data_IF_790434441208
#
_entry.id   IF_790434441208
#
_cell.length_a   1.000
_cell.length_b   1.000
_cell.length_c   1.000
_cell.angle_alpha   90.00
_cell.angle_beta   90.00
_cell.angle_gamma   90.00
#
_symmetry.space_group_name_H-M   'P 1'
#
loop_
_entity.id
_entity.type
_entity.pdbx_description
1 polymer ?
#
# COMPACT_ATOMS: atom_id res chain seq x y z
N UNK A 1 6.26 -19.25 -7.36
CA UNK A 1 5.47 -18.66 -6.54
C UNK A 1 4.35 -19.74 -5.54
N UNK A 2 5.02 -19.23 -4.13
CA UNK A 2 4.06 -19.47 -3.13
C UNK A 2 2.44 -19.27 -3.04
N UNK A 3 2.07 -18.18 -3.31
CA UNK A 3 1.01 -17.35 -3.19
C UNK A 3 0.53 -16.57 -4.78
N UNK A 4 -0.60 -16.64 -5.24
CA UNK A 4 -1.42 -15.87 -6.17
C UNK A 4 -0.93 -14.15 -6.51
N UNK A 5 -0.63 -13.50 -7.33
CA UNK A 5 -0.16 -12.27 -7.13
C UNK A 5 -1.17 -11.40 -6.98
N UNK A 6 -2.47 -12.14 -7.33
CA UNK A 6 -4.16 -11.29 -7.39
C UNK A 6 -4.27 -11.19 -6.01
N UNK A 7 -3.76 -12.73 -5.15
CA UNK A 7 -4.21 -12.72 -3.82
C UNK A 7 -2.90 -12.14 -3.19
N UNK A 8 -1.85 -11.34 -3.48
CA UNK A 8 -1.05 -10.80 -2.81
C UNK A 8 -1.13 -9.09 -2.94
N UNK A 9 -1.97 -9.21 -4.06
CA UNK A 9 -2.20 -7.45 -4.29
C UNK A 9 -3.55 -7.08 -3.03
N UNK A 10 -4.67 -7.96 -3.23
CA UNK A 10 -5.90 -7.75 -2.57
C UNK A 10 -5.42 -8.22 -0.85
N UNK A 11 -4.37 -9.12 -0.69
CA UNK A 11 -3.51 -9.23 0.80
C UNK A 11 -2.96 -7.51 1.25
N UNK A 12 -2.22 -7.32 0.36
CA UNK A 12 -1.52 -5.90 0.64
C UNK A 12 -2.33 -4.96 0.74
N UNK A 13 -3.78 -4.93 0.08
CA UNK A 13 -4.55 -3.73 0.32
C UNK A 13 -5.80 -3.79 2.02
N UNK A 14 -5.73 -5.62 1.94
CA UNK A 14 -6.52 -5.43 3.27
C UNK A 14 -5.53 -5.77 4.31
N UNK A 15 -4.39 -5.73 4.53
CA UNK A 15 -3.90 -5.83 4.92
C UNK A 15 -3.53 -3.82 5.87
N UNK A 16 -3.43 -3.03 4.71
CA UNK A 16 -3.68 -1.62 5.05
C UNK A 16 -5.07 -1.45 5.51
N UNK A 17 -5.95 -1.88 5.51
CA UNK A 17 -7.41 -1.76 6.23
C UNK A 17 -7.68 -2.52 7.33
N UNK A 18 -6.75 -3.47 7.53
CA UNK A 18 -6.92 -4.15 9.09
C UNK A 18 -6.11 -3.62 9.58
N UNK A 19 -4.63 -2.96 9.10
CA UNK A 19 -3.84 -2.85 10.10
C UNK A 19 -4.13 -0.96 10.88
N UNK A 20 -5.36 -0.54 10.24
CA UNK A 20 -5.90 0.72 10.49
C UNK A 20 -6.43 0.31 11.52
N UNK A 21 -7.52 -0.41 11.24
CA UNK A 21 -8.92 -0.87 11.91
C UNK A 21 -8.17 -1.29 12.95
N UNK A 22 -7.51 -2.44 13.24
CA UNK A 22 -7.19 -3.15 14.46
C UNK A 22 -6.45 -1.94 15.41
N UNK A 23 -5.64 -1.14 14.42
CA UNK A 23 -5.34 0.46 15.48
C UNK A 23 -6.07 1.28 15.93
N UNK A 24 -7.07 1.45 15.45
CA UNK A 24 -8.48 2.11 16.41
C UNK A 24 -8.63 1.80 17.90
N UNK A 25 -8.56 2.06 18.70
CA UNK A 25 -9.69 2.44 19.94
C UNK A 25 -10.95 2.26 19.44
N UNK A 26 -11.75 1.20 20.16
CA UNK A 26 -13.52 1.38 19.18
C UNK A 26 -14.17 2.02 19.34
N UNK A 27 -13.57 3.44 20.20
CA UNK A 27 -14.33 4.51 20.76
C UNK A 27 -14.42 5.79 19.87
N UNK A 28 -12.96 6.03 18.97
CA UNK A 28 -12.51 7.00 18.49
C UNK A 28 -12.46 6.99 16.43
N UNK A 29 -13.43 7.59 16.06
CA UNK A 29 -13.20 7.43 14.11
C UNK A 29 -12.24 8.20 13.85
N UNK A 30 -11.41 8.31 13.59
CA UNK A 30 -10.33 8.97 13.19
C UNK A 30 -10.92 9.07 11.56
N UNK A 31 -11.37 10.49 10.92
CA UNK A 31 -11.66 10.56 9.75
C UNK A 31 -10.38 10.58 8.34
N UNK A 32 -9.39 11.51 9.27
CA UNK A 32 -8.46 11.69 8.07
C UNK A 32 -7.78 10.26 7.17
N UNK A 33 -7.55 9.65 7.68
CA UNK A 33 -6.87 7.86 7.65
C UNK A 33 -7.68 7.44 6.44
N UNK A 34 -8.99 7.80 5.97
CA UNK A 34 -9.78 7.47 4.68
C UNK A 34 -9.49 7.83 3.54
N UNK A 35 -9.14 9.75 4.13
CA UNK A 35 -8.71 10.40 2.75
C UNK A 35 -7.81 9.93 1.74
N UNK A 36 -6.42 8.99 2.52
CA UNK A 36 -5.56 8.82 1.76
C UNK A 36 -6.09 7.52 1.01
N UNK A 37 -6.58 6.84 1.69
CA UNK A 37 -7.67 5.36 0.22
C UNK A 37 -8.27 5.78 -0.13
N UNK A 38 -8.93 6.97 -0.21
CA UNK A 38 -9.91 7.83 -1.14
C UNK A 38 -8.97 8.31 -2.15
N UNK A 39 -7.71 8.66 -2.49
CA UNK A 39 -6.24 9.03 -3.19
C UNK A 39 -6.37 7.87 -3.35
N UNK A 40 -6.12 7.13 -2.40
CA UNK A 40 -5.02 5.64 -3.59
C UNK A 40 -6.06 5.22 -4.48
N UNK A 41 -7.44 5.02 -4.34
CA UNK A 41 -8.58 4.40 -4.75
C UNK A 41 -9.07 5.29 -6.00
N UNK A 42 -8.53 6.56 -6.62
CA UNK A 42 -8.95 7.34 -7.28
C UNK A 42 -7.22 7.11 -8.70
N UNK A 43 -6.14 7.28 -7.59
CA UNK A 43 -4.93 6.93 -8.40
C UNK A 43 -5.43 5.37 -9.11
N UNK A 44 -5.43 4.53 -8.63
CA UNK A 44 -5.80 2.92 -8.77
C UNK A 44 -6.77 3.10 -10.41
N UNK A 45 -7.80 4.14 -10.30
CA UNK A 45 -8.31 3.63 -11.20
C UNK A 45 -7.65 4.75 -12.20
N UNK A 46 -7.02 5.70 -12.15
CA UNK A 46 -6.00 6.23 -13.08
C UNK A 46 -5.17 5.06 -14.06
N UNK A 47 -4.24 4.89 -13.09
CA UNK A 47 -3.61 3.69 -13.24
C UNK A 47 -3.92 2.42 -14.05
N UNK A 48 -5.17 2.04 -13.70
CA UNK A 48 -6.27 1.34 -14.63
C UNK A 48 -6.38 1.59 -16.10
N UNK A 49 -7.10 2.74 -16.17
CA UNK A 49 -7.49 3.47 -17.22
C UNK A 49 -6.55 3.85 -18.22
N UNK A 50 -5.14 4.20 -17.39
CA UNK A 50 -3.90 4.15 -18.48
C UNK A 50 -3.09 3.50 -18.65
N UNK A 51 -3.21 2.52 -17.91
CA UNK A 51 -2.03 1.33 -18.50
C UNK A 51 -0.67 1.80 -17.71
N UNK A 52 -0.63 3.36 -17.01
CA UNK A 52 0.62 3.83 -16.74
C UNK A 52 0.47 4.59 -15.66
N UNK A 53 1.34 5.55 -15.22
CA UNK A 53 0.87 6.56 -14.18
C UNK A 53 1.25 7.69 -15.21
N UNK A 54 -0.43 8.56 -14.68
CA UNK A 54 -0.44 9.86 -15.56
C UNK A 54 -0.79 10.89 -14.26
N UNK A 55 -0.11 11.55 -13.94
CA UNK A 55 -0.18 12.74 -12.45
C UNK A 55 -1.65 13.66 -13.03
N UNK A 56 -1.73 14.26 -14.15
CA UNK A 56 -2.82 15.00 -14.26
C UNK A 56 -4.26 14.48 -14.80
N UNK A 57 -4.39 12.99 -14.78
CA UNK A 57 -5.61 12.47 -15.20
C UNK A 57 -5.80 12.44 -13.62
N UNK A 58 -4.57 11.78 -12.89
CA UNK A 58 -5.23 11.76 -11.52
C UNK A 58 -5.20 12.69 -10.77
N UNK A 59 -4.64 14.03 -10.97
CA UNK A 59 -5.83 15.10 -9.88
C UNK A 59 -6.28 15.45 -10.87
N UNK A 60 -6.95 15.46 -12.10
CA UNK A 60 -8.03 15.91 -12.64
C UNK A 60 -9.22 14.95 -11.85
N UNK A 61 -8.93 13.92 -11.76
CA UNK A 61 -10.15 12.53 -10.95
C UNK A 61 -10.03 13.40 -9.50
N UNK A 62 -9.09 13.56 -8.80
CA UNK A 62 -9.24 14.27 -7.28
C UNK A 62 -9.85 15.42 -7.61
N UNK A 63 -9.62 16.53 -8.65
CA UNK A 63 -10.08 18.01 -8.50
C UNK A 63 -11.74 17.73 -8.60
N UNK A 64 -12.16 16.56 -9.46
CA UNK A 64 -13.32 16.59 -9.61
C UNK A 64 -14.36 15.54 -8.39
N UNK A 65 -13.93 15.24 -7.28
CA UNK A 65 -14.11 14.45 -6.14
C UNK A 65 -13.90 15.60 -5.01
N UNK A 66 -12.93 16.81 -5.61
CA UNK A 66 -13.14 17.26 -4.11
C UNK A 66 -13.94 17.79 -3.24
N UNK A 67 -15.21 17.92 -3.04
CA UNK A 67 -16.10 18.47 -2.92
C UNK A 67 -16.64 17.68 -1.32
N UNK A 68 -15.90 16.43 -1.09
CA UNK A 68 -15.95 15.63 -0.27
C UNK A 68 -14.06 15.12 0.29
N UNK A 69 -13.65 16.37 -0.04
CA UNK A 69 -11.63 16.01 0.43
C UNK A 69 -11.26 17.27 1.30
N UNK A 70 -11.38 17.17 2.46
CA UNK A 70 -10.68 18.14 2.76
C UNK A 70 -8.92 17.82 2.54
N UNK A 71 -7.90 18.36 1.55
CA UNK A 71 -6.90 18.24 1.67
C UNK A 71 -6.19 19.16 2.69
N UNK A 72 -6.15 19.16 3.98
CA UNK A 72 -5.38 20.09 4.37
C UNK A 72 -3.72 19.53 4.08
N UNK A 73 -3.21 20.41 3.50
CA UNK A 73 -1.82 20.81 2.47
C UNK A 73 -0.78 20.14 3.72
N UNK A 74 -1.12 19.90 4.97
CA UNK A 74 0.33 19.28 5.87
C UNK A 74 0.17 17.54 5.54
N UNK A 75 1.53 17.33 5.19
CA UNK A 75 1.62 16.38 4.84
C UNK A 75 1.80 15.20 5.93
N UNK A 76 1.03 14.14 5.92
CA UNK A 76 1.09 12.86 7.03
C UNK A 76 1.56 12.22 6.00
N UNK A 77 2.53 11.05 7.06
CA UNK A 77 2.86 10.07 6.74
C UNK A 77 1.51 8.96 6.02
N UNK A 78 0.23 9.27 6.34
CA UNK A 78 -0.62 8.66 5.15
C UNK A 78 -0.55 8.76 4.33
N UNK A 79 0.33 9.68 3.54
CA UNK A 79 0.65 10.05 1.92
C UNK A 79 1.20 8.68 1.53
N UNK A 80 2.31 8.17 2.49
CA UNK A 80 2.65 6.57 2.33
C UNK A 80 1.77 5.76 1.64
N UNK A 81 0.46 5.30 1.99
CA UNK A 81 -0.37 4.42 1.59
C UNK A 81 -1.01 5.34 0.67
N UNK A 82 -1.56 6.10 -0.06
CA UNK A 82 -1.58 6.68 -1.43
C UNK A 82 -1.36 5.95 -2.64
N UNK A 83 0.90 5.84 -1.90
CA UNK A 83 1.04 5.11 -3.05
C UNK A 83 1.57 3.97 -3.67
N UNK A 84 1.05 3.37 -2.54
CA UNK A 84 0.58 1.58 -2.63
C UNK A 84 0.04 1.51 -3.99
N UNK A 85 -0.46 1.18 -4.51
CA UNK A 85 -0.78 1.08 -6.14
C UNK A 85 0.13 1.15 -7.39
N UNK A 86 0.82 2.42 -6.70
CA UNK A 86 1.54 2.58 -7.63
C UNK A 86 2.91 1.80 -7.61
N UNK A 87 3.12 1.33 -6.21
CA UNK A 87 4.63 0.18 -5.72
C UNK A 87 3.91 -1.33 -6.06
N UNK A 88 2.48 -1.36 -6.12
CA UNK A 88 2.26 -2.94 -6.70
C UNK A 88 2.01 -3.02 -8.36
N UNK A 89 2.05 -1.81 -8.81
CA UNK A 89 1.98 -1.81 -10.35
C UNK A 89 3.49 -1.87 -10.75
N UNK A 90 3.93 -0.99 -10.24
CA UNK A 90 5.78 -1.10 -10.97
C UNK A 90 6.56 -2.25 -10.33
N UNK A 91 5.89 -3.21 -9.45
CA UNK A 91 6.97 -3.76 -8.32
C UNK A 91 7.86 -4.90 -9.37
N UNK A 92 8.10 -5.14 -10.30
CA UNK A 92 8.68 -5.94 -10.67
C UNK A 92 10.60 -4.95 -11.69
N UNK A 93 10.16 -3.84 -12.04
CA UNK A 93 10.67 -2.94 -12.71
C UNK A 93 11.41 -1.85 -11.59
N UNK A 94 12.56 -2.15 -10.75
CA UNK A 94 13.25 -1.14 -9.71
C UNK A 94 13.29 -0.04 -10.50
N UNK A 95 13.78 0.44 -11.42
CA UNK A 95 14.03 1.59 -12.09
C UNK A 95 12.56 2.86 -11.69
N UNK A 96 11.77 2.03 -12.69
CA UNK A 96 10.13 3.01 -13.26
C UNK A 96 9.61 2.41 -11.45
N UNK A 97 10.00 1.79 -10.58
CA UNK A 97 8.67 1.84 -9.52
C UNK A 97 9.55 3.02 -8.41
N UNK A 98 10.90 3.19 -8.63
CA UNK A 98 11.28 4.76 -7.84
C UNK A 98 11.05 5.61 -8.37
N UNK A 99 11.36 5.96 -10.15
CA UNK A 99 10.79 7.28 -10.97
C UNK A 99 9.14 7.57 -10.37
N UNK A 100 8.33 6.30 -10.08
CA UNK A 100 6.82 6.63 -10.73
C UNK A 100 6.66 6.72 -8.61
N UNK A 101 7.39 6.40 -7.80
CA UNK A 101 6.70 6.65 -6.47
C UNK A 101 7.58 8.11 -6.41
N UNK A 102 8.27 8.80 -6.75
CA UNK A 102 9.23 10.12 -6.35
C UNK A 102 8.10 11.09 -7.89
N UNK A 103 7.63 10.26 -8.36
CA UNK A 103 6.97 11.37 -9.37
C UNK A 103 5.68 11.54 -8.48
N UNK A 104 4.93 10.54 -7.60
CA UNK A 104 3.34 10.58 -7.43
C UNK A 104 3.59 11.29 -6.13
N UNK A 105 4.83 11.11 -5.46
CA UNK A 105 4.63 12.21 -4.04
C UNK A 105 4.85 13.77 -5.07
N UNK A 106 4.94 14.39 -6.06
CA UNK A 106 4.95 15.56 -6.40
C UNK A 106 3.58 15.90 -6.28
N UNK A 107 2.73 15.21 -6.10
CA UNK A 107 1.41 15.59 -5.68
C UNK A 107 1.08 16.35 -4.70
N UNK A 108 1.81 16.30 -3.21
CA UNK A 108 2.13 16.99 -1.98
C UNK A 108 2.71 17.82 -2.04
N UNK A 109 2.95 18.29 -0.75
CA UNK A 109 4.43 19.45 -0.14
C UNK A 109 5.50 18.08 0.25
N UNK A 110 6.52 18.77 -0.59
CA UNK A 110 7.51 17.88 -0.16
C UNK A 110 8.01 17.40 1.09
N UNK A 111 8.20 16.37 1.87
CA UNK A 111 8.47 15.97 2.97
C UNK A 111 9.44 14.87 2.37
N UNK A 112 10.80 15.48 3.04
CA UNK A 112 11.92 14.24 3.15
C UNK A 112 11.46 12.89 3.60
N UNK A 113 10.90 12.25 4.75
CA UNK A 113 10.61 12.04 5.53
C UNK A 113 9.53 10.85 4.92
N UNK A 114 8.31 11.32 4.20
CA UNK A 114 7.57 10.85 3.70
C UNK A 114 8.11 10.43 2.18
N UNK A 115 8.98 11.22 1.82
CA UNK A 115 9.73 10.33 0.61
C UNK A 115 10.30 9.19 1.10
N UNK A 116 11.30 9.44 1.49
CA UNK A 116 11.77 8.09 2.30
C UNK A 116 11.27 6.91 2.30
N UNK A 117 10.16 6.94 3.81
CA UNK A 117 9.15 6.41 3.52
C UNK A 117 8.54 5.66 2.60
N UNK A 118 8.21 6.47 1.88
CA UNK A 118 7.31 5.59 0.36
C UNK A 118 8.02 5.04 -0.43
N UNK A 119 9.71 5.30 -0.29
CA UNK A 119 11.05 4.66 -1.18
C UNK A 119 10.74 3.24 -0.49
N UNK A 120 10.81 3.25 1.07
CA UNK A 120 11.01 1.98 1.43
C UNK A 120 10.21 0.83 1.48
N UNK A 121 8.95 1.11 1.86
CA UNK A 121 8.09 1.05 2.02
C UNK A 121 7.75 0.16 0.61
N UNK A 122 7.50 1.05 -0.68
CA UNK A 122 7.43 0.54 -1.78
C UNK A 122 8.50 -0.55 -2.21
N UNK A 123 9.86 0.05 -1.98
CA UNK A 123 10.72 -1.48 -2.50
C UNK A 123 10.62 -3.12 -1.25
N UNK A 124 10.12 -2.73 -0.05
CA UNK A 124 9.39 -4.03 0.64
C UNK A 124 8.26 -4.76 -0.42
N UNK A 125 7.37 -3.99 -0.33
CA UNK A 125 6.32 -4.47 -1.15
C UNK A 125 6.35 -5.15 -2.25
N UNK A 126 7.74 -4.32 -3.08
CA UNK A 126 8.08 -4.91 -4.59
C UNK A 126 8.78 -6.36 -4.03
N UNK A 127 9.43 -6.52 -3.29
CA UNK A 127 10.76 -7.48 -2.91
C UNK A 127 9.81 -8.78 -2.31
N UNK A 128 8.71 -8.23 -1.99
CA UNK A 128 7.37 -9.51 -1.40
C UNK A 128 6.67 -9.84 -2.57
N UNK A 129 6.41 -8.93 -3.50
CA UNK A 129 5.61 -9.66 -4.64
C UNK A 129 6.31 -10.40 -5.44
N UNK A 130 7.67 -10.15 -5.84
CA UNK A 130 8.39 -10.78 -6.75
C UNK A 130 9.06 -11.69 -6.14
N UNK A 131 8.80 -12.49 -4.55
CA UNK A 131 9.86 -13.38 -3.73
C UNK A 131 11.16 -13.37 -3.88
N UNK A 132 11.54 -12.05 -3.82
CA UNK A 132 13.20 -11.69 -3.13
C UNK A 132 13.67 -10.57 -2.27
N UNK A 133 12.18 -11.13 -1.44
CA UNK A 133 12.77 -10.53 0.10
C UNK A 133 13.51 -12.18 1.24
N UNK A 134 15.45 -10.98 1.28
CA UNK A 134 15.21 -11.93 2.05
C UNK A 134 15.98 -10.98 3.46
N UNK A 135 15.02 -11.71 4.46
CA UNK A 135 15.06 -10.76 5.83
C UNK A 135 16.73 -9.74 6.03
N UNK A 136 18.03 -10.53 6.00
CA UNK A 136 18.80 -10.37 6.52
C UNK A 136 19.79 -8.67 5.50
N UNK A 137 19.28 -9.14 4.38
CA UNK A 137 19.56 -8.17 3.13
C UNK A 137 18.68 -7.37 2.44
N UNK A 138 17.69 -7.12 3.33
CA UNK A 138 16.26 -6.58 3.04
C UNK A 138 16.42 -5.16 2.85
N UNK A 139 16.98 -4.69 4.09
CA UNK A 139 17.50 -3.68 5.18
C UNK A 139 18.61 -2.39 4.34
N UNK A 140 19.93 -2.95 4.06
CA UNK A 140 20.67 -2.68 3.30
C UNK A 140 20.31 -2.68 2.14
N UNK A 141 19.72 -3.20 1.10
CA UNK A 141 18.82 -3.09 -0.12
C UNK A 141 17.63 -2.11 -0.22
N UNK A 142 17.27 -1.09 0.88
CA UNK A 142 16.62 -0.39 1.29
C UNK A 142 17.13 1.07 1.19
N UNK A 143 18.32 0.40 2.05
CA UNK A 143 19.54 2.01 2.31
C UNK A 143 19.61 2.26 0.85
N UNK A 144 20.57 1.19 -0.13
CA UNK A 144 20.96 1.74 -1.09
C UNK A 144 19.73 2.04 -2.22
N UNK A 145 18.21 1.36 -2.04
CA UNK A 145 17.06 2.01 -2.51
C UNK A 145 16.96 3.36 -2.35
N UNK A 146 16.95 3.77 -1.70
CA UNK A 146 16.83 5.33 -1.16
C UNK A 146 17.91 5.98 -1.61
N UNK A 147 19.11 5.83 -2.03
CA UNK A 147 20.25 6.66 -2.07
C UNK A 147 20.57 7.63 -1.31
N UNK A 148 21.37 8.31 -1.19
CA UNK A 148 21.84 9.59 -0.29
C UNK A 148 20.69 10.46 0.20
N UNK A 149 20.49 10.45 1.41
CA UNK A 149 19.47 11.18 2.03
C UNK A 149 20.03 11.74 3.32
N UNK A 150 19.21 12.87 3.76
CA UNK A 150 19.56 13.75 5.50
C UNK A 150 18.36 12.99 6.46
N UNK A 151 17.70 12.61 5.82
CA UNK A 151 16.55 11.84 7.35
C UNK A 151 17.35 10.98 7.87
N UNK A 152 16.68 10.83 9.01
CA UNK A 152 16.95 9.46 9.59
C UNK A 152 16.49 7.94 9.85
N UNK A 153 15.91 7.78 8.40
CA UNK A 153 15.35 6.47 8.44
C UNK A 153 16.29 5.74 7.76
N UNK A 154 17.25 6.07 7.41
CA UNK A 154 18.67 5.22 6.72
C UNK A 154 19.04 4.70 8.33
N UNK A 155 19.37 5.30 9.05
CA UNK A 155 19.67 4.88 10.58
C UNK A 155 19.04 4.10 11.40
N UNK A 156 17.29 4.58 11.41
CA UNK A 156 16.63 3.42 12.05
C UNK A 156 16.35 2.38 11.42
N UNK A 157 16.44 2.28 10.60
CA UNK A 157 16.38 0.78 9.98
C UNK A 157 17.44 0.42 9.99
N UNK A 158 18.82 0.85 9.90
CA UNK A 158 20.09 -0.09 10.87
C UNK A 158 19.71 -0.26 11.78
N UNK A 159 19.00 0.42 12.69
CA UNK A 159 18.86 0.11 14.38
C UNK A 159 17.57 -1.31 14.38
N UNK A 160 16.76 -0.99 13.17
CA UNK A 160 15.89 -2.26 13.31
C UNK A 160 16.89 -3.64 13.53
N UNK A 161 17.47 -3.60 11.95
CA UNK A 161 18.51 -4.84 11.67
C UNK A 161 18.76 -4.80 12.99
N UNK A 162 19.98 -4.22 13.97
CA UNK A 162 20.35 -4.52 15.19
C UNK A 162 19.52 -5.17 16.33
N UNK A 163 18.29 -4.28 16.05
CA UNK A 163 16.89 -5.31 17.13
C UNK A 163 17.11 -6.49 16.79
N UNK A 164 16.50 -6.94 15.38
CA UNK A 164 16.35 -8.24 15.11
C UNK A 164 17.45 -9.34 15.26
N UNK A 165 18.78 -8.81 14.90
CA UNK A 165 19.43 -10.08 14.55
C UNK A 165 20.33 -10.26 16.53
N UNK A 166 19.59 -8.98 17.51
CA UNK A 166 19.54 -9.64 19.22
C UNK A 166 18.53 -10.31 19.28
N UNK A 167 17.49 -10.59 18.50
CA UNK A 167 16.30 -11.20 18.84
C UNK A 167 15.54 -9.95 20.24
N UNK A 168 15.36 -8.78 19.88
CA UNK A 168 15.33 -7.81 21.39
C UNK A 168 13.20 -8.24 20.94
N UNK A 169 12.65 -8.16 22.17
CA UNK A 169 11.25 -8.31 22.57
C UNK A 169 10.31 -7.21 21.63
N UNK A 170 9.12 -6.86 21.44
CA UNK A 170 8.37 -6.25 20.82
C UNK A 170 8.52 -4.50 21.91
N UNK A 171 8.63 -4.86 23.86
CA UNK A 171 8.51 -3.55 24.69
C UNK A 171 9.51 -2.90 24.43
N UNK A 172 10.64 -3.80 24.20
CA UNK A 172 11.88 -3.20 24.22
C UNK A 172 12.15 -1.99 22.74
N UNK A 173 11.59 -3.00 21.74
CA UNK A 173 11.94 -2.23 19.98
C UNK A 173 10.73 -1.08 20.39
N UNK A 174 9.94 -1.04 21.16
CA UNK A 174 8.73 -0.02 20.92
C UNK A 174 9.50 1.40 22.15
N UNK A 175 10.24 0.51 23.18
CA UNK A 175 11.04 2.09 24.21
C UNK A 175 11.87 2.80 23.42
N UNK A 176 12.50 2.02 22.24
CA UNK A 176 14.19 1.82 21.66
C UNK A 176 13.09 3.06 20.36
N UNK A 177 11.90 3.02 20.13
CA UNK A 177 11.12 4.05 19.34
C UNK A 177 10.25 5.11 19.80
N UNK A 178 10.20 5.19 21.03
CA UNK A 178 8.94 6.11 21.99
C UNK A 178 10.18 7.15 22.06
N UNK A 179 11.57 6.85 22.53
CA UNK A 179 12.22 7.93 23.00
C UNK A 179 12.28 9.39 22.59
N UNK A 180 12.20 9.44 21.02
CA UNK A 180 12.30 10.84 20.69
C UNK A 180 11.02 10.62 19.29
N UNK A 181 9.42 11.13 19.56
CA UNK A 181 9.02 10.52 18.51
C UNK A 181 8.82 11.30 17.05
N UNK A 182 9.38 10.75 16.11
CA UNK A 182 9.86 11.14 14.96
C UNK A 182 8.99 9.93 14.25
N UNK A 183 8.53 10.95 12.95
CA UNK A 183 7.69 10.18 11.77
C UNK A 183 8.28 8.83 11.39
N UNK A 184 10.08 8.74 11.16
CA UNK A 184 10.82 7.63 11.07
C UNK A 184 11.06 6.93 12.11
N UNK A 185 10.59 7.08 13.35
CA UNK A 185 10.65 5.80 14.33
C UNK A 185 9.19 4.85 14.29
N UNK A 186 7.78 5.64 13.39
CA UNK A 186 6.79 5.16 12.92
C UNK A 186 7.25 3.96 11.66
N UNK A 187 7.74 4.48 10.99
CA UNK A 187 8.55 3.59 9.43
C UNK A 187 9.36 2.08 9.74
N UNK A 188 10.38 2.52 11.47
CA UNK A 188 11.09 1.57 11.65
C UNK A 188 10.68 0.73 12.77
N UNK A 189 9.35 0.99 13.40
CA UNK A 189 8.59 0.26 14.03
C UNK A 189 7.50 -0.81 13.63
N UNK A 190 7.46 -0.29 12.08
CA UNK A 190 6.49 -1.33 11.13
C UNK A 190 7.35 -1.92 10.53
N UNK A 191 8.71 -1.66 10.34
CA UNK A 191 9.68 -2.40 9.61
C UNK A 191 9.88 -3.54 10.32
N UNK A 192 10.02 -3.40 11.90
CA UNK A 192 10.31 -4.18 12.74
C UNK A 192 9.36 -5.30 13.16
N UNK A 193 7.93 -4.55 13.18
CA UNK A 193 6.97 -5.68 13.26
C UNK A 193 6.76 -6.87 12.39
N UNK A 194 6.79 -6.16 11.18
CA UNK A 194 6.93 -7.03 10.35
C UNK A 194 8.26 -8.21 9.93
N UNK A 195 9.19 -7.82 10.42
CA UNK A 195 10.49 -8.42 9.66
C UNK A 195 10.34 -9.51 11.29
N UNK A 196 9.89 -9.12 12.08
CA UNK A 196 10.29 -10.11 13.84
C UNK A 196 8.91 -11.05 13.52
N UNK A 197 8.24 -11.16 12.47
CA UNK A 197 6.91 -12.09 12.34
C UNK A 197 6.88 -12.16 10.91
N UNK A 198 7.65 -12.48 9.94
CA UNK A 198 7.66 -12.21 8.71
C UNK A 198 6.74 -13.19 7.97
N UNK A 199 6.38 -14.56 8.84
CA UNK A 199 5.44 -15.63 8.18
C UNK A 199 3.95 -15.79 8.64
N UNK A 200 3.72 -14.56 9.82
CA UNK A 200 2.75 -14.61 11.17
C UNK A 200 2.23 -13.10 10.77
N UNK A 201 0.94 -12.93 9.54
CA UNK A 201 0.46 -11.92 9.69
C UNK A 201 -0.38 -11.60 10.78
N UNK A 202 -1.28 -12.30 10.96
CA UNK A 202 -1.86 -11.94 12.42
C UNK A 202 -0.90 -11.25 13.89
N UNK A 203 0.06 -11.86 14.00
CA UNK A 203 1.05 -11.51 14.65
C UNK A 203 2.01 -10.31 14.51
N UNK A 204 2.32 -10.11 13.31
CA UNK A 204 2.80 -8.49 12.69
C UNK A 204 1.88 -7.70 13.00
N UNK A 205 0.54 -7.66 12.57
CA UNK A 205 -0.49 -6.44 12.61
C UNK A 205 -1.05 -6.34 14.43
N UNK A 206 -1.15 -7.69 15.37
CA UNK A 206 -1.06 -7.26 16.30
C UNK A 206 0.16 -6.49 17.31
N UNK A 207 1.45 -7.26 16.45
CA UNK A 207 2.56 -6.24 17.21
C UNK A 207 2.69 -5.02 16.79
N UNK A 208 2.02 -4.21 16.04
CA UNK A 208 2.13 -2.82 15.33
C UNK A 208 0.97 -2.08 15.36
N UNK A 209 0.00 -2.51 16.36
CA UNK A 209 -1.41 -2.03 16.87
C UNK A 209 -1.25 -2.37 18.09
N UNK A 210 -0.37 -2.65 18.91
CA UNK A 210 -0.14 -3.11 20.17
C UNK A 210 0.02 -1.64 21.31
N UNK A 211 -0.97 -1.46 22.07
CA UNK A 211 -0.69 0.19 22.29
C UNK A 211 -0.10 -0.20 24.07
N UNK A 212 0.52 -1.12 24.56
CA UNK A 212 1.28 -1.41 25.77
C UNK A 212 -0.15 -1.19 26.80
N UNK A 213 0.34 -1.25 28.41
CA UNK A 213 -0.62 -0.79 29.17
C UNK A 213 -0.37 0.88 29.44
N UNK A 214 0.05 1.66 28.36
CA UNK A 214 0.46 3.35 28.72
C UNK A 214 -0.56 3.55 27.79
N UNK A 215 -1.99 3.83 28.51
CA UNK A 215 -2.94 4.63 28.07
C UNK A 215 -2.34 6.25 27.87
N UNK A 216 -2.56 6.73 26.99
CA UNK A 216 -2.23 8.36 26.97
C UNK A 216 -1.81 8.94 25.80
N UNK A 217 -2.50 9.49 24.77
CA UNK A 217 -2.43 11.09 23.97
C UNK A 217 -3.00 10.44 22.26
N UNK A 218 -3.96 11.21 22.07
CA UNK A 218 -4.48 10.92 20.42
C UNK A 218 -3.37 10.98 19.50
N UNK A 219 -2.53 11.57 19.76
CA UNK A 219 -0.90 11.30 18.85
C UNK A 219 -0.41 10.41 18.72
N UNK A 220 -0.55 9.55 19.46
CA UNK A 220 -0.09 8.07 20.17
C UNK A 220 -1.23 7.20 18.99
N UNK A 221 -2.55 7.28 18.51
CA UNK A 221 -3.11 6.26 18.02
C UNK A 221 -3.01 6.82 16.49
N UNK A 222 -2.93 7.87 16.29
CA UNK A 222 -2.81 8.36 14.57
C UNK A 222 -1.09 7.55 14.19
N UNK A 223 -0.44 7.39 15.11
CA UNK A 223 1.03 6.80 14.93
C UNK A 223 0.99 5.55 14.45
N UNK A 224 -0.27 4.60 15.75
CA UNK A 224 -0.77 3.44 15.57
C UNK A 224 -1.25 3.16 14.46
N UNK A 225 -2.29 3.62 14.29
CA UNK A 225 -2.69 3.55 12.63
C UNK A 225 -1.96 3.26 11.31
N UNK A 226 -0.87 4.05 11.22
CA UNK A 226 -0.09 4.12 10.22
C UNK A 226 1.21 3.16 10.45
N UNK A 227 1.51 2.95 11.67
CA UNK A 227 2.12 1.53 12.23
C UNK A 227 1.57 0.43 11.56
N UNK A 228 0.61 0.45 12.17
CA UNK A 228 -0.94 -0.88 11.87
C UNK A 228 -0.35 -0.92 10.11
N UNK A 229 -1.33 0.08 9.31
CA UNK A 229 -1.17 -0.15 8.45
C UNK A 229 0.05 -0.21 7.55
N UNK A 230 1.15 0.10 7.42
CA UNK A 230 2.39 -0.25 6.61
C UNK A 230 2.42 -1.63 7.04
N UNK A 231 2.50 -1.85 8.59
CA UNK A 231 2.87 -3.23 8.98
C UNK A 231 1.75 -4.32 7.85
N UNK A 232 0.99 -3.85 7.90
CA UNK A 232 -0.15 -5.15 7.18
C UNK A 232 -0.52 -4.83 6.38
N UNK A 233 0.18 -3.38 5.34
CA UNK A 233 0.83 -3.84 4.21
C UNK A 233 1.85 -4.63 3.72
N UNK A 234 2.67 -4.55 4.33
CA UNK A 234 4.04 -5.35 3.77
C UNK A 234 4.12 -7.08 4.17
N UNK A 235 2.69 -7.22 5.36
CA UNK A 235 2.64 -8.60 5.78
C UNK A 235 2.10 -9.23 4.89
N UNK A 236 0.69 -8.22 4.65
CA UNK A 236 -0.21 -8.71 3.61
C UNK A 236 0.18 -8.68 2.19
N UNK A 237 1.81 -8.27 1.48
CA UNK A 237 2.22 -8.94 0.42
C UNK A 237 3.04 -9.92 0.36
N UNK A 238 4.01 -10.31 1.36
CA UNK A 238 4.48 -11.13 1.76
C UNK A 238 3.55 -12.59 1.95
N UNK A 239 2.24 -12.80 2.58
CA UNK A 239 1.77 -13.72 3.35
C UNK A 239 0.79 -14.07 2.19
N UNK A 240 -0.15 -12.71 1.80
CA UNK A 240 -1.14 -12.69 0.71
C UNK A 240 -2.98 -12.92 1.47
N UNK A 241 -4.02 -12.79 1.07
CA UNK A 241 -5.19 -13.04 1.62
C UNK A 241 -4.82 -14.28 2.30
N UNK A 242 -4.44 -15.26 2.01
CA UNK A 242 -4.26 -16.88 2.35
C UNK A 242 -3.67 -16.57 4.42
N UNK A 243 -2.69 -15.25 4.57
CA UNK A 243 -2.03 -15.27 5.26
C UNK A 243 -2.92 -14.57 6.69
N UNK A 244 -4.26 -13.76 6.27
CA UNK A 244 -5.18 -13.08 6.88
C UNK A 244 -6.39 -14.02 7.39
N UNK A 245 -6.49 -13.99 8.53
CA UNK A 245 -7.49 -14.89 9.23
C UNK A 245 -9.28 -14.53 9.08
N UNK A 246 -9.86 -15.67 8.32
CA UNK A 246 -11.16 -15.36 8.08
C UNK A 246 -11.76 -14.65 8.88
N UNK A 247 -11.69 -14.64 10.06
CA UNK A 247 -12.44 -13.91 11.39
C UNK A 247 -12.28 -12.24 11.34
N UNK A 248 -10.93 -11.83 9.98
CA UNK A 248 -10.66 -10.25 10.04
C UNK A 248 -11.03 -10.07 9.24
N UNK A 249 -10.76 -11.16 8.02
CA UNK A 249 -11.68 -10.81 6.49
C UNK A 249 -13.26 -10.38 6.98
N UNK A 250 -13.96 -11.40 7.83
CA UNK A 250 -15.36 -11.11 8.26
C UNK A 250 -15.80 -9.84 8.94
N UNK A 251 -14.48 -9.10 10.12
CA UNK A 251 -14.65 -8.33 10.21
C UNK A 251 -14.73 -6.78 9.93
N UNK A 252 -13.87 -6.47 8.67
CA UNK A 252 -14.34 -5.77 7.39
C UNK A 252 -15.99 -6.08 6.67
N UNK A 253 -16.42 -7.09 6.63
CA UNK A 253 -17.59 -7.23 6.22
C UNK A 253 -18.72 -7.05 7.10
N UNK A 254 -18.42 -7.54 8.70
CA UNK A 254 -19.57 -6.82 9.26
C UNK A 254 -19.63 -5.59 10.11
N UNK A 255 -20.62 -4.90 10.09
CA UNK A 255 -20.97 -3.73 10.56
C UNK A 255 -20.21 -2.74 11.30
N UNK A 256 -18.67 -2.79 11.83
CA UNK A 256 -18.10 -2.06 12.14
C UNK A 256 -17.78 -0.98 11.40
N UNK A 257 -17.55 -1.16 10.26
CA UNK A 257 -17.30 -0.20 9.34
C UNK A 257 -18.18 0.81 8.69
N UNK A 258 -18.25 1.59 8.46
CA UNK A 258 -19.42 3.03 8.11
C UNK A 258 -19.50 2.76 6.65
N UNK A 259 -20.96 2.66 6.29
CA UNK A 259 -21.65 2.47 4.72
C UNK A 259 -20.34 2.57 3.69
N UNK A 260 -19.49 3.80 4.06
CA UNK A 260 -18.82 4.20 2.63
C UNK A 260 -17.64 3.68 2.95
N UNK A 261 -16.87 3.06 3.83
CA UNK A 261 -16.24 2.18 4.04
C UNK A 261 -16.30 0.40 3.99
N UNK A 262 -17.24 0.07 4.08
CA UNK A 262 -17.30 -0.98 3.42
C UNK A 262 -17.82 -1.11 1.80
N UNK A 263 -18.49 -0.22 1.03
CA UNK A 263 -18.32 0.28 -0.09
C UNK A 263 -16.93 0.42 -1.21
N UNK A 264 -15.85 1.57 0.00
CA UNK A 264 -14.48 1.63 -0.66
C UNK A 264 -14.03 0.02 -0.54
N UNK A 265 -14.12 -0.63 0.67
CA UNK A 265 -13.18 -2.35 0.71
C UNK A 265 -13.46 -2.92 -1.07
N UNK A 266 -14.96 -3.39 -1.39
CA UNK A 266 -15.11 -3.89 -2.54
C UNK A 266 -14.47 -3.08 -3.37
N UNK A 267 -14.90 -1.80 -3.47
CA UNK A 267 -14.46 -0.89 -4.76
C UNK A 267 -12.61 -1.63 -4.75
N UNK A 268 -12.48 -1.50 -3.74
CA UNK A 268 -10.57 -1.77 -3.82
C UNK A 268 -10.44 -2.78 -4.16
N UNK A 269 -11.15 -4.30 -3.79
CA UNK A 269 -10.88 -5.39 -4.36
C UNK A 269 -10.79 -5.74 -5.13
N UNK A 270 -11.69 -5.17 -6.04
CA UNK A 270 -12.15 -5.45 -7.30
C UNK A 270 -10.76 -4.39 -8.48
N UNK A 271 -10.62 -3.25 -7.54
CA UNK A 271 -9.22 -2.77 -8.26
C UNK A 271 -7.93 -3.16 -8.25
N UNK A 272 -7.84 -4.28 -7.29
CA UNK A 272 -6.85 -5.00 -6.61
C UNK A 272 -6.81 -6.14 -8.33
N UNK A 273 -8.04 -6.77 -8.59
CA UNK A 273 -8.20 -7.68 -9.33
C UNK A 273 -7.80 -6.92 -10.97
N UNK A 274 -8.83 -5.88 -11.09
CA UNK A 274 -8.23 -5.16 -12.07
C UNK A 274 -6.58 -4.04 -12.76
N UNK A 275 -6.00 -3.89 -11.65
CA UNK A 275 -4.88 -3.44 -11.50
C UNK A 275 -3.74 -4.74 -12.13
N UNK A 276 -3.87 -6.11 -11.51
CA UNK A 276 -3.27 -7.20 -11.69
C UNK A 276 -3.48 -7.64 -13.05
N UNK A 277 -4.73 -7.23 -13.85
CA UNK A 277 -5.37 -7.59 -15.26
C UNK A 277 -4.43 -6.86 -16.06
N UNK A 278 -4.24 -5.29 -15.80
CA UNK A 278 -3.75 -4.24 -16.51
C UNK A 278 -2.43 -4.56 -16.72
N UNK A 279 -1.91 -4.91 -15.32
CA UNK A 279 -0.44 -5.01 -14.88
C UNK A 279 0.32 -6.16 -15.99
N UNK A 280 -0.91 -7.51 -15.92
CA UNK A 280 -0.46 -8.84 -17.16
C UNK A 280 -0.49 -8.49 -18.25
N UNK A 281 -0.99 -7.01 -19.00
CA UNK A 281 -1.50 -7.28 -20.59
C UNK A 281 -2.98 -7.24 -20.49
N UNK A 282 -3.34 -7.77 -19.80
CA UNK A 282 -5.09 -7.91 -20.27
C UNK A 282 -5.72 -6.64 -20.52
N UNK A 283 -6.47 -7.02 -21.33
CA UNK A 283 -7.20 -5.77 -22.18
C UNK A 283 -8.53 -5.76 -22.00
N UNK A 284 -9.39 -5.12 -20.96
CA UNK A 284 -10.72 -5.36 -20.75
C UNK A 284 -11.11 -4.13 -21.97
N UNK A 285 -11.84 -4.85 -22.86
CA UNK A 285 -12.67 -4.63 -24.53
C UNK A 285 -13.80 -3.31 -23.52
N UNK A 286 -14.22 -3.80 -22.56
CA UNK A 286 -15.17 -2.76 -21.85
C UNK A 286 -15.62 -1.67 -21.34
N UNK A 287 -13.60 -1.25 -20.91
CA UNK A 287 -13.26 -0.39 -20.36
C UNK A 287 -13.41 0.48 -21.15
N UNK A 288 -12.70 0.23 -22.60
CA UNK A 288 -12.41 1.40 -23.81
C UNK A 288 -13.82 1.48 -24.71
N UNK A 289 -14.83 1.33 -24.46
CA UNK A 289 -15.88 1.58 -26.25
C UNK A 289 -15.38 2.23 -26.73
N UNK A 290 -14.72 3.20 -26.91
CA UNK A 290 -14.35 4.20 -27.71
C UNK A 290 -13.59 3.46 -28.77
N UNK A 291 -12.45 3.15 -28.46
CA UNK A 291 -11.37 2.23 -29.26
C UNK A 291 -11.64 1.01 -30.25
N UNK A 292 -12.88 0.53 -30.11
CA UNK A 292 -13.04 -0.43 -30.69
C UNK A 292 -14.57 -0.10 -31.45
N UNK A 293 -14.87 1.47 -32.14
CA UNK A 293 -15.44 2.10 -33.46
C UNK A 293 -14.82 2.27 -34.65
N UNK A 294 -13.22 2.58 -34.46
CA UNK A 294 -12.58 2.50 -35.49
C UNK A 294 -12.03 1.96 -36.52
N UNK A 295 -11.99 0.04 -35.93
CA UNK A 295 -11.77 -0.83 -37.09
C UNK A 295 -12.68 -2.11 -37.05
N UNK A 296 -14.21 -1.53 -37.59
CA UNK A 296 -15.00 -2.65 -38.65
C UNK A 296 -15.70 -3.47 -37.92
N UNK A 297 -15.73 -4.03 -36.36
CA UNK A 297 -15.68 -5.62 -35.99
C UNK A 297 -16.96 -5.08 -35.22
N UNK A 298 -18.62 -5.30 -35.85
CA UNK A 298 -20.04 -5.72 -35.24
C UNK A 298 -19.17 -6.87 -34.09
N UNK A 299 -19.26 -6.47 -33.41
CA UNK A 299 -19.45 -7.50 -32.00
C UNK A 299 -20.96 -7.65 -31.52
N UNK A 300 -21.69 -8.52 -31.70
CA UNK A 300 -22.63 -8.85 -31.00
C UNK A 300 -22.42 -8.60 -28.62
N UNK A 301 -23.33 -8.31 -28.30
CA UNK A 301 -22.56 -7.82 -27.12
C UNK A 301 -22.28 -9.30 -25.99
N UNK A 302 -23.03 -10.16 -25.98
CA UNK A 302 -22.77 -11.55 -25.78
C UNK A 302 -20.99 -12.32 -25.89
N UNK A 303 -20.54 -11.72 -26.93
CA UNK A 303 -18.93 -12.23 -27.17
C UNK A 303 -18.12 -11.30 -26.57
N UNK A 304 -18.29 -10.25 -25.60
CA UNK A 304 -17.91 -9.43 -25.52
C UNK A 304 -17.18 -9.89 -24.27
N UNK A 305 -17.96 -10.54 -23.28
CA UNK A 305 -17.62 -11.26 -22.23
C UNK A 305 -16.67 -12.39 -22.05
N UNK A 306 -15.94 -12.89 -23.07
CA UNK A 306 -15.69 -14.18 -23.48
C UNK A 306 -14.29 -13.80 -23.78
N UNK A 307 -13.72 -12.84 -24.81
CA UNK A 307 -12.59 -12.14 -25.28
C UNK A 307 -11.27 -11.52 -24.26
N UNK A 308 -10.03 -12.27 -23.85
CA UNK A 308 -9.27 -11.48 -23.48
C UNK A 308 -8.38 -11.34 -24.04
N UNK A 309 -7.97 -10.01 -24.86
CA UNK A 309 -6.82 -9.00 -25.77
C UNK A 309 -5.89 -8.97 -25.24
N UNK A 310 -4.64 -9.24 -25.58
CA UNK A 310 -3.10 -8.94 -25.32
C UNK A 310 -3.56 -7.07 -25.65
N UNK A 311 -3.14 -6.53 -25.40
CA UNK A 311 -3.09 -4.76 -25.61
C UNK A 311 -2.17 -4.61 -26.81
N UNK A 312 -2.74 -3.59 -27.64
CA UNK A 312 -2.31 -3.71 -29.43
C UNK A 312 -0.40 -3.28 -29.45
N UNK A 313 -0.01 -2.50 -28.43
CA UNK A 313 1.36 -2.11 -28.08
C UNK A 313 2.15 -3.24 -27.16
N UNK A 314 1.36 -4.66 -27.00
CA UNK A 314 2.23 -5.60 -27.08
C UNK A 314 2.50 -6.83 -27.57
N UNK A 315 2.03 -6.61 -28.79
CA UNK A 315 2.13 -7.40 -30.27
C UNK A 315 3.44 -6.96 -30.80
N UNK A 316 4.40 -7.82 -30.33
CA UNK A 316 5.95 -7.10 -31.24
C UNK A 316 5.53 -8.18 -32.21
N UNK A 317 5.63 -7.75 -34.05
CA UNK A 317 5.19 -8.62 -34.66
C UNK A 317 6.60 -9.79 -35.11
N UNK A 318 7.07 -11.20 -35.09
CA UNK A 318 8.38 -11.30 -35.68
C UNK A 318 9.05 -11.18 -36.64
#
# INVERSE_FOLDING_TARGET
MRYSLVSRFRGTILGVLLGQTLAKDYEQKSQNCFEMVKIAILGTQSLISLGKLDLDDWLKRQQQRSFDLHINNKVSLQAILATIPVALFFHENKIKLRENLLRVLQIWEYDPVVRDGTLAVGYAIAKSLTEKLQPRTLIPQIIAFLGETSTSIPQNLLKVNDLLEQGVGLEKAQAEFSKQEKWSNAIAMAFYCFLSTLEDFPLAVLRATDNGNVARLEARNSHLQIIGAITGALSGAYNSTVGIPVKWQILLSSGNLTAWELTSLDQMLELADALVAVWSGVYSVALHPSESQEQGCVMSNEQALLCVYAAPHVIRSR
#
